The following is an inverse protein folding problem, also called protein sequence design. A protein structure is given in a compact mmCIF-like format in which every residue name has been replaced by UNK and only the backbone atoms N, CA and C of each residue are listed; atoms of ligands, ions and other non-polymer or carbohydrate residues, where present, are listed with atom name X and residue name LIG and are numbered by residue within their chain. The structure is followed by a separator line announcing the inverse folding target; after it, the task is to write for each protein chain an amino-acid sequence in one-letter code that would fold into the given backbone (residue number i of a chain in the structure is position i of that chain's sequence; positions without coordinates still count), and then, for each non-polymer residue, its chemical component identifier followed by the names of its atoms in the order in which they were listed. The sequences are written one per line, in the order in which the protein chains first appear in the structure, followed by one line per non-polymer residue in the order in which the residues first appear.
data_IF_692032331851
#
_entry.id   IF_692032331851
#
_cell.length_a   1.000
_cell.length_b   1.000
_cell.length_c   1.000
_cell.angle_alpha   90.00
_cell.angle_beta   90.00
_cell.angle_gamma   90.00
#
_symmetry.space_group_name_H-M   'P 1'
#
loop_
_entity.id
_entity.type
_entity.pdbx_description
1 polymer ?
#
# COMPACT_ATOMS: atom_id res chain seq x y z
N UNK A 1 8.20 8.62 -13.57
CA UNK A 1 7.28 9.31 -12.77
C UNK A 1 6.37 8.30 -12.08
N UNK A 2 6.15 9.52 -10.94
CA UNK A 2 5.27 8.95 -9.71
C UNK A 2 3.88 8.68 -10.29
N UNK A 3 3.46 7.64 -10.15
CA UNK A 3 2.46 7.04 -9.93
C UNK A 3 1.18 8.44 -9.44
N UNK A 4 0.12 8.48 -10.14
CA UNK A 4 -0.56 9.68 -9.23
C UNK A 4 -1.91 9.41 -8.51
N UNK A 5 -2.85 7.95 -9.06
CA UNK A 5 -4.28 7.46 -8.75
C UNK A 5 -3.58 6.29 -7.74
N UNK A 6 -3.72 6.30 -6.37
CA UNK A 6 -3.37 5.50 -5.60
C UNK A 6 -4.22 5.16 -4.67
N UNK A 7 -4.57 3.68 -4.60
CA UNK A 7 -5.70 3.47 -4.01
C UNK A 7 -5.15 2.33 -2.71
N UNK A 8 -5.47 2.62 -1.61
CA UNK A 8 -5.35 2.00 -0.46
C UNK A 8 -5.89 1.56 -0.01
N UNK A 9 -5.98 -0.55 0.18
CA UNK A 9 -6.53 -1.45 0.92
C UNK A 9 -6.68 -1.85 1.83
N UNK A 10 -7.40 -1.24 2.89
CA UNK A 10 -7.37 -1.11 4.53
C UNK A 10 -7.26 0.07 5.02
N UNK A 11 -7.70 0.82 5.92
CA UNK A 11 -8.34 1.88 6.38
C UNK A 11 -8.21 1.69 7.83
N UNK A 12 -6.89 1.00 8.08
CA UNK A 12 -6.69 1.06 9.88
C UNK A 12 -5.78 2.25 10.22
N UNK A 13 -4.88 2.21 11.28
CA UNK A 13 -4.22 2.99 11.16
C UNK A 13 -2.77 3.25 9.96
N UNK A 14 -2.40 1.88 9.98
CA UNK A 14 -1.16 2.09 8.64
C UNK A 14 -1.91 2.59 7.23
N UNK A 15 -2.94 1.99 6.90
CA UNK A 15 -3.51 2.57 5.20
C UNK A 15 -3.80 4.26 5.72
N UNK A 16 -4.82 4.22 7.02
CA UNK A 16 -5.16 5.91 7.06
C UNK A 16 -4.05 6.37 7.10
N UNK A 17 -2.46 6.56 7.95
CA UNK A 17 -1.77 7.39 7.23
C UNK A 17 -1.13 7.51 6.50
N UNK A 18 -0.82 6.43 5.63
CA UNK A 18 -0.50 6.55 3.91
C UNK A 18 -1.18 7.25 3.21
N UNK A 19 -2.19 6.74 3.11
CA UNK A 19 -3.77 8.15 2.97
C UNK A 19 -3.62 9.67 2.59
N UNK A 20 -3.02 9.86 4.10
CA UNK A 20 -2.98 11.43 4.91
C UNK A 20 -1.86 11.78 4.38
N UNK A 21 -0.59 10.80 4.34
CA UNK A 21 1.28 11.07 3.74
C UNK A 21 0.99 11.37 2.29
N UNK A 22 -0.25 10.56 1.68
CA UNK A 22 -0.15 10.83 0.05
C UNK A 22 -1.12 12.15 -0.61
N UNK A 23 -1.84 11.73 0.32
CA UNK A 23 -3.33 13.46 -0.25
C UNK A 23 -2.53 14.35 0.24
N UNK A 24 -1.47 14.81 1.42
CA UNK A 24 -0.92 15.96 1.36
C UNK A 24 0.46 16.29 0.72
N UNK A 25 0.89 15.25 -0.30
CA UNK A 25 2.03 15.17 -0.88
C UNK A 25 0.82 15.69 -2.71
N UNK A 26 -0.52 15.43 -2.92
CA UNK A 26 -0.65 16.09 -3.65
C UNK A 26 -1.44 14.59 -4.89
N UNK A 27 -1.16 13.67 -3.92
CA UNK A 27 -1.45 12.54 -4.97
C UNK A 27 -3.57 12.47 -5.51
N UNK A 28 -4.05 11.50 -5.85
CA UNK A 28 -5.45 11.21 -5.68
C UNK A 28 -5.11 9.82 -5.10
N UNK A 29 -6.04 10.12 -3.93
CA UNK A 29 -5.75 9.07 -2.98
C UNK A 29 -7.72 8.29 -3.14
N UNK A 30 -7.78 7.53 -3.22
CA UNK A 30 -9.26 6.73 -3.39
C UNK A 30 -9.09 4.80 -2.16
N UNK A 31 -9.70 4.63 -1.40
CA UNK A 31 -9.91 3.43 -0.26
C UNK A 31 -10.59 2.34 -0.79
N UNK A 32 -10.31 1.30 -0.53
CA UNK A 32 -11.09 0.24 -0.36
C UNK A 32 -11.12 -0.13 1.30
N UNK A 33 -12.16 -0.32 1.95
CA UNK A 33 -12.45 -1.00 3.41
C UNK A 33 -13.44 -1.84 3.49
N UNK A 34 -13.58 -3.55 4.16
CA UNK A 34 -14.61 -3.62 4.68
C UNK A 34 -15.76 -2.83 5.56
N UNK A 35 -15.43 -1.90 6.27
CA UNK A 35 -15.76 -1.12 7.70
C UNK A 35 -16.37 0.20 6.85
N UNK A 36 -17.52 0.45 6.37
CA UNK A 36 -18.16 1.66 5.83
C UNK A 36 -18.00 2.90 7.01
N UNK A 37 -17.60 3.14 8.14
CA UNK A 37 -17.91 3.75 8.87
C UNK A 37 -16.20 4.42 8.69
N UNK A 38 -15.21 3.38 8.46
CA UNK A 38 -13.57 3.91 8.63
C UNK A 38 -13.41 4.92 6.68
N UNK A 39 -14.32 4.06 6.18
CA UNK A 39 -14.72 4.88 4.70
C UNK A 39 -14.60 6.44 4.89
N UNK A 40 -16.25 6.66 5.66
CA UNK A 40 -17.06 7.82 5.48
C UNK A 40 -16.05 8.75 6.61
N UNK A 41 -15.39 8.29 7.71
CA UNK A 41 -14.31 9.09 8.32
C UNK A 41 -13.50 9.56 7.41
N UNK A 42 -12.59 9.03 6.83
CA UNK A 42 -11.64 9.02 5.80
C UNK A 42 -11.92 9.98 4.50
N UNK A 43 -13.25 9.92 4.18
CA UNK A 43 -13.76 10.76 3.09
C UNK A 43 -13.84 12.31 3.80
N UNK A 44 -14.67 12.44 5.41
CA UNK A 44 -15.26 13.63 5.39
C UNK A 44 -13.60 13.99 6.36
N UNK A 45 -12.98 13.09 6.69
CA UNK A 45 -11.77 14.12 7.32
C UNK A 45 -10.54 14.97 6.01
N UNK A 46 -11.00 14.49 4.94
CA UNK A 46 -9.86 14.86 4.03
C UNK A 46 -9.07 14.06 3.67
N UNK A 47 -8.67 12.66 4.06
CA UNK A 47 -8.06 11.82 4.17
C UNK A 47 -8.02 11.33 2.32
N UNK A 48 -8.89 10.59 2.36
CA UNK A 48 -9.33 9.84 1.04
C UNK A 48 -10.16 10.92 0.25
N UNK A 49 -9.90 11.11 -1.22
CA UNK A 49 -10.96 11.48 -2.07
C UNK A 49 -12.62 10.45 -2.50
N UNK A 50 -12.68 9.13 -2.08
CA UNK A 50 -13.62 8.57 -1.88
C UNK A 50 -13.11 7.11 -1.75
N UNK A 51 -14.03 6.19 -1.08
CA UNK A 51 -13.25 5.24 -0.79
C UNK A 51 -15.03 4.37 -1.07
N UNK A 52 -14.91 2.71 -1.15
CA UNK A 52 -15.94 1.75 -1.10
C UNK A 52 -15.40 0.40 -0.32
N UNK A 53 -16.30 -0.19 0.21
CA UNK A 53 -16.89 -1.20 1.15
C UNK A 53 -17.19 -2.51 0.20
N UNK A 54 -17.90 -2.41 -1.51
CA UNK A 54 -17.94 -3.57 -2.58
C UNK A 54 -18.17 -2.79 -3.47
N UNK A 55 -17.90 -3.38 -5.05
CA UNK A 55 -18.42 -2.70 -6.24
C UNK A 55 -17.34 -1.62 -6.66
N UNK A 56 -16.02 -2.13 -6.03
CA UNK A 56 -14.75 -1.27 -6.44
C UNK A 56 -14.48 -1.61 -7.79
N UNK A 57 -14.34 -2.34 -8.25
CA UNK A 57 -13.86 -2.49 -9.82
C UNK A 57 -12.85 -1.39 -10.23
N UNK A 58 -14.09 -0.40 -10.84
CA UNK A 58 -13.29 1.23 -11.10
C UNK A 58 -12.24 1.28 -10.04
N UNK A 59 -12.51 1.76 -8.93
CA UNK A 59 -11.02 1.72 -7.78
C UNK A 59 -9.54 1.45 -8.64
N UNK A 60 -10.01 0.10 -8.63
CA UNK A 60 -8.62 -1.17 -9.34
C UNK A 60 -8.29 -0.81 -10.51
N UNK A 61 -9.32 -1.08 -10.99
CA UNK A 61 -8.93 -0.60 -12.84
C UNK A 61 -8.46 1.07 -13.05
N UNK A 62 -8.47 2.09 -12.00
CA UNK A 62 -7.94 3.40 -12.67
C UNK A 62 -6.78 3.88 -11.60
N UNK A 63 -6.53 2.92 -10.10
CA UNK A 63 -5.43 2.77 -9.72
C UNK A 63 -4.03 2.81 -10.50
N UNK A 64 -3.32 3.49 -10.61
CA UNK A 64 -1.75 3.52 -10.61
C UNK A 64 -0.82 2.34 -9.95
N UNK A 65 -1.25 2.85 -8.47
CA UNK A 65 -0.58 1.70 -7.68
C UNK A 65 -1.94 1.23 -6.57
N UNK A 66 -1.43 0.26 -5.97
CA UNK A 66 -2.54 -0.10 -5.03
C UNK A 66 -0.93 -0.49 -3.69
N UNK A 67 -1.47 0.42 -2.78
CA UNK A 67 -1.62 -0.27 -1.17
C UNK A 67 -1.84 -0.75 -0.11
N UNK A 68 -1.59 -2.68 0.09
CA UNK A 68 -2.07 -3.05 1.18
C UNK A 68 -1.61 -3.23 2.26
N UNK A 69 -2.57 -2.25 3.06
CA UNK A 69 -2.66 -2.43 4.49
C UNK A 69 -3.53 -3.70 5.19
N UNK A 70 -3.07 -4.65 4.79
CA UNK A 70 -4.26 -5.37 5.38
C UNK A 70 -2.90 -6.40 6.58
N UNK A 71 -3.89 -7.81 6.75
CA UNK A 71 -3.04 -9.08 7.19
C UNK A 71 -2.57 -10.09 6.26
N UNK A 72 -1.96 -10.10 6.03
CA UNK A 72 -1.19 -11.51 5.31
C UNK A 72 -2.17 -12.33 4.31
N UNK A 73 -3.03 -12.93 5.37
CA UNK A 73 -3.77 -13.84 4.18
C UNK A 73 -4.95 -12.60 3.81
N UNK A 74 -5.38 -11.84 4.36
CA UNK A 74 -6.34 -10.95 3.61
C UNK A 74 -6.09 -10.10 2.77
N UNK A 75 -4.26 -10.00 2.57
CA UNK A 75 -3.75 -9.61 1.62
C UNK A 75 -3.61 -10.47 0.33
N UNK A 76 -3.37 -11.90 0.40
CA UNK A 76 -3.11 -12.91 -0.14
C UNK A 76 -4.66 -12.95 -1.18
N UNK A 77 -5.35 -13.46 -0.44
CA UNK A 77 -6.79 -13.41 -0.91
C UNK A 77 -7.19 -12.65 -2.08
N UNK A 78 -7.40 -11.11 -1.35
CA UNK A 78 -7.55 -10.07 -2.02
C UNK A 78 -6.81 -10.25 -3.03
N UNK A 79 -6.11 -10.46 -3.43
CA UNK A 79 -4.87 -10.41 -4.50
C UNK A 79 -5.61 -11.05 -5.53
N UNK A 80 -5.66 -12.54 -5.15
CA UNK A 80 -6.04 -13.69 -6.15
C UNK A 80 -7.12 -13.24 -6.20
N UNK A 81 -8.32 -12.61 -5.85
CA UNK A 81 -9.89 -12.62 -6.30
C UNK A 81 -9.55 -11.62 -6.96
N UNK A 82 -9.43 -10.46 -6.90
CA UNK A 82 -9.27 -9.07 -7.67
C UNK A 82 -8.24 -8.58 -8.26
N UNK A 83 -7.28 -9.45 -9.03
CA UNK A 83 -6.02 -8.78 -9.72
C UNK A 83 -6.77 -8.55 -11.24
N UNK A 84 -7.57 -9.15 -11.47
CA UNK A 84 -8.12 -8.98 -13.08
C UNK A 84 -8.65 -7.90 -13.43
N UNK A 85 -9.18 -7.16 -12.02
CA UNK A 85 -9.63 -6.11 -12.24
C UNK A 85 -9.02 -4.69 -12.39
N UNK A 86 -7.66 -5.03 -12.08
CA UNK A 86 -5.94 -4.33 -11.63
C UNK A 86 -5.31 -3.30 -13.36
N UNK A 87 -5.23 -1.95 -12.99
CA UNK A 87 -5.07 -1.25 -14.59
C UNK A 87 -3.72 -2.32 -15.30
N UNK A 88 -3.39 -2.26 -16.32
CA UNK A 88 -1.99 -3.14 -16.78
C UNK A 88 -1.11 -1.85 -16.46
N UNK A 89 0.31 -2.42 -15.96
CA UNK A 89 1.13 -2.19 -15.80
C UNK A 89 1.07 -1.24 -14.16
N UNK A 90 0.00 -1.82 -13.63
CA UNK A 90 -0.01 -1.58 -12.35
C UNK A 90 1.28 -1.65 -11.12
N UNK A 91 1.20 -0.67 -10.22
CA UNK A 91 2.42 -1.30 -9.11
C UNK A 91 1.27 -1.66 -8.03
N UNK A 92 1.88 -2.83 -7.40
CA UNK A 92 1.22 -3.58 -5.82
C UNK A 92 2.16 -2.94 -4.91
N UNK A 93 2.06 -2.61 -3.55
CA UNK A 93 3.15 -2.81 -2.55
C UNK A 93 1.96 -2.78 -1.34
N UNK A 94 3.13 -3.36 -0.63
CA UNK A 94 2.22 -3.98 0.73
C UNK A 94 3.15 -3.08 2.41
N UNK A 95 2.58 -3.36 3.39
CA UNK A 95 3.15 -2.82 4.69
C UNK A 95 3.47 -3.66 5.91
N UNK A 96 3.04 -4.97 5.21
CA UNK A 96 3.18 -6.35 6.50
C UNK A 96 5.02 -6.78 6.74
N UNK A 97 4.94 -7.11 8.07
CA UNK A 97 5.83 -6.90 9.30
C UNK A 97 6.35 -8.03 8.33
N UNK A 98 6.15 -9.41 8.11
CA UNK A 98 6.98 -10.75 7.64
C UNK A 98 6.91 -10.61 6.19
N UNK A 99 7.96 -11.06 5.21
CA UNK A 99 7.92 -10.92 3.80
C UNK A 99 7.73 -12.58 3.60
N UNK A 100 8.33 -13.15 3.88
CA UNK A 100 8.32 -14.82 3.69
C UNK A 100 6.91 -15.39 2.86
N UNK A 101 5.85 -14.75 4.14
CA UNK A 101 4.35 -15.19 3.82
C UNK A 101 3.53 -14.46 2.95
N UNK A 102 4.07 -13.42 2.37
CA UNK A 102 3.31 -12.96 1.11
C UNK A 102 4.33 -12.72 -0.09
N UNK A 103 5.68 -12.88 -0.19
CA UNK A 103 5.82 -12.57 -1.28
C UNK A 103 6.60 -13.69 -2.65
N UNK A 104 6.26 -14.56 -2.27
CA UNK A 104 6.25 -15.67 -3.11
C UNK A 104 5.15 -16.14 -3.62
N UNK A 105 3.95 -16.25 -2.20
CA UNK A 105 2.38 -16.58 -2.78
C UNK A 105 2.28 -15.35 -3.91
N UNK A 106 1.87 -14.26 -3.48
CA UNK A 106 1.59 -13.09 -4.23
C UNK A 106 2.52 -13.57 -5.77
N UNK A 107 3.43 -13.60 -5.45
CA UNK A 107 4.33 -13.50 -7.03
C UNK A 107 4.10 -14.34 -7.90
N UNK A 108 3.97 -15.67 -7.17
CA UNK A 108 3.23 -16.71 -7.86
C UNK A 108 2.40 -16.89 -8.76
N UNK A 109 1.55 -16.40 -8.41
CA UNK A 109 0.00 -16.20 -9.10
C UNK A 109 -0.05 -14.73 -9.99
N UNK A 110 0.76 -13.57 -9.64
CA UNK A 110 0.21 -12.23 -10.05
C UNK A 110 0.43 -11.99 -11.73
N UNK A 111 -0.43 -10.98 -12.31
CA UNK A 111 -0.30 -11.55 -13.78
C UNK A 111 0.68 -10.37 -14.01
N UNK A 112 1.24 -11.16 -15.16
CA UNK A 112 3.00 -10.69 -15.90
C UNK A 112 2.60 -9.12 -16.06
N UNK A 113 1.74 -8.40 -16.32
CA UNK A 113 1.69 -6.75 -16.50
C UNK A 113 1.54 -6.08 -15.01
N UNK A 114 1.27 -7.10 -13.99
CA UNK A 114 1.37 -6.34 -12.87
C UNK A 114 2.57 -6.26 -11.74
N UNK A 115 2.98 -5.68 -11.12
CA UNK A 115 4.40 -5.71 -10.08
C UNK A 115 4.15 -5.62 -8.86
N UNK A 116 4.65 -6.83 -7.64
CA UNK A 116 4.50 -5.92 -6.11
C UNK A 116 5.91 -5.93 -6.29
N UNK A 117 6.38 -5.02 -5.54
CA UNK A 117 7.19 -4.33 -4.51
C UNK A 117 7.11 -4.75 -3.21
N UNK A 118 7.81 -5.56 -2.65
CA UNK A 118 7.56 -5.62 -1.38
C UNK A 118 8.03 -4.30 -0.37
N UNK A 119 7.36 -4.00 0.94
CA UNK A 119 7.60 -2.60 1.38
C UNK A 119 7.62 -3.12 2.99
N UNK A 120 8.35 -1.95 4.19
CA UNK A 120 7.55 -2.71 5.44
C UNK A 120 8.20 -1.24 5.53
N UNK A 121 7.15 0.01 5.70
CA UNK A 121 7.24 1.08 6.98
C UNK A 121 7.20 0.36 8.23
N UNK A 122 8.63 0.71 8.70
CA UNK A 122 8.90 -0.23 10.51
C UNK A 122 8.58 1.38 11.17
N UNK A 123 6.90 1.41 11.51
CA UNK A 123 6.50 2.64 12.37
C UNK A 123 5.06 2.14 12.45
N UNK A 124 4.18 2.72 13.56
CA UNK A 124 3.13 2.16 14.35
C UNK A 124 2.79 3.17 15.54
N UNK A 125 1.78 2.67 16.17
CA UNK A 125 1.44 2.77 17.57
C UNK A 125 0.39 1.47 18.07
N UNK A 126 0.80 1.59 18.95
CA UNK A 126 0.27 0.47 20.32
C UNK A 126 -1.51 0.98 19.80
N UNK A 127 -2.39 1.19 18.87
CA UNK A 127 -3.68 1.83 18.82
C UNK A 127 -4.14 1.46 16.98
N UNK A 128 -5.39 1.16 17.10
CA UNK A 128 -5.44 0.23 15.95
C UNK A 128 -7.19 1.59 15.46
N UNK A 129 -7.33 1.95 14.66
CA UNK A 129 -8.22 2.90 13.57
C UNK A 129 -7.58 3.68 12.98
N UNK A 130 -8.55 4.37 11.71
CA UNK A 130 -8.51 5.37 10.67
C UNK A 130 -8.42 6.08 11.68
N UNK A 131 -9.34 7.07 12.69
CA UNK A 131 -9.58 8.05 13.07
C UNK A 131 -8.09 8.01 14.07
N UNK A 132 -7.47 7.05 14.16
CA UNK A 132 -6.21 7.45 14.88
C UNK A 132 -4.76 7.50 13.35
N UNK A 133 -5.43 7.66 12.41
CA UNK A 133 -4.13 7.92 11.13
C UNK A 133 -3.46 9.54 11.47
N UNK A 134 -2.15 9.12 11.29
CA UNK A 134 -1.16 10.06 11.72
C UNK A 134 -0.24 9.90 10.23
N UNK A 135 0.25 10.48 9.79
CA UNK A 135 0.95 11.02 9.08
C UNK A 135 2.79 10.92 9.75
N UNK A 136 2.75 11.70 10.71
CA UNK A 136 3.67 11.79 11.17
C UNK A 136 4.80 10.59 12.07
N UNK A 137 4.25 9.24 12.27
CA UNK A 137 4.44 7.99 12.21
C UNK A 137 5.67 7.69 11.84
N UNK A 138 5.69 8.34 10.09
CA UNK A 138 6.80 7.83 9.42
C UNK A 138 8.02 8.54 9.59
N UNK A 139 7.46 9.60 10.73
CA UNK A 139 9.29 10.86 10.95
C UNK A 139 10.14 10.09 11.71
N UNK A 140 11.47 10.07 11.38
CA UNK A 140 12.59 8.76 12.01
C UNK A 140 12.52 7.64 11.90
N UNK A 141 11.21 6.70 11.01
CA UNK A 141 11.01 5.37 10.62
C UNK A 141 12.11 4.84 9.89
N UNK A 142 12.41 3.74 9.86
CA UNK A 142 12.90 2.98 8.78
C UNK A 142 12.09 2.36 7.87
N UNK A 143 12.39 2.54 6.59
CA UNK A 143 11.42 1.98 5.29
C UNK A 143 12.31 0.67 4.87
N UNK A 144 11.77 -0.60 4.56
CA UNK A 144 12.69 -1.33 4.08
C UNK A 144 11.68 -2.12 3.00
N UNK A 145 12.52 -2.28 2.09
CA UNK A 145 12.27 -2.95 0.76
C UNK A 145 12.71 -3.91 0.43
N UNK A 146 11.89 -4.84 0.34
CA UNK A 146 12.32 -6.38 -0.10
C UNK A 146 12.37 -6.69 -1.73
N UNK A 147 13.29 -6.20 -2.71
CA UNK A 147 13.32 -6.19 -4.10
C UNK A 147 13.68 -7.97 -4.37
N UNK A 148 12.88 -8.40 -5.14
CA UNK A 148 12.80 -10.17 -5.56
C UNK A 148 13.58 -9.42 -7.00
N UNK A 149 13.97 -10.63 -8.02
CA UNK A 149 14.41 -10.89 -9.20
C UNK A 149 13.27 -10.66 -9.79
N UNK A 150 12.06 -11.02 -9.15
CA UNK A 150 11.04 -9.95 -10.74
C UNK A 150 10.65 -8.91 -10.26
N UNK A 151 10.77 -8.14 -9.97
CA UNK A 151 11.06 -6.52 -9.87
C UNK A 151 11.86 -5.74 -10.70
N UNK A 152 11.38 -4.66 -11.26
CA UNK A 152 12.10 -3.86 -12.54
C UNK A 152 12.29 -2.65 -11.58
N UNK A 153 13.47 -1.65 -12.29
CA UNK A 153 13.94 -0.34 -12.11
C UNK A 153 13.03 -0.08 -11.38
N UNK A 154 12.01 0.24 -12.17
CA UNK A 154 10.22 1.09 -12.45
C UNK A 154 9.92 0.90 -10.70
N UNK A 155 9.55 -0.39 -10.60
CA UNK A 155 9.46 -0.73 -9.18
C UNK A 155 9.47 -0.54 -7.88
N UNK A 156 11.47 -0.62 -8.24
CA UNK A 156 12.31 0.55 -6.77
C UNK A 156 12.48 1.90 -6.92
N UNK A 157 12.01 2.21 -8.29
CA UNK A 157 11.89 3.64 -8.28
C UNK A 157 10.52 3.94 -7.15
N UNK A 158 9.80 3.52 -7.81
CA UNK A 158 8.21 3.68 -7.51
C UNK A 158 8.14 3.80 -5.42
N UNK A 159 8.94 2.58 -4.95
CA UNK A 159 9.16 2.51 -3.69
C UNK A 159 10.26 3.20 -2.67
N UNK A 160 10.73 3.52 -3.52
CA UNK A 160 12.03 4.73 -3.11
C UNK A 160 11.04 6.24 -2.88
N UNK A 161 10.57 6.68 -4.29
CA UNK A 161 9.59 7.72 -4.39
C UNK A 161 8.29 7.46 -2.71
N UNK A 162 7.44 6.41 -3.02
CA UNK A 162 6.81 6.14 -1.94
C UNK A 162 7.60 6.49 -0.71
N UNK A 163 8.43 5.86 -0.24
CA UNK A 163 9.01 6.36 1.13
C UNK A 163 9.23 7.84 1.32
N UNK A 164 10.07 8.66 0.47
CA UNK A 164 9.89 9.75 0.41
C UNK A 164 8.86 10.77 0.77
N UNK A 165 7.91 10.54 0.13
CA UNK A 165 6.10 10.99 0.05
C UNK A 165 5.39 11.00 1.53
N UNK A 166 6.22 9.58 1.99
CA UNK A 166 5.37 9.34 3.52
C UNK A 166 6.67 9.63 5.20
N UNK A 167 7.54 11.30 3.71
CA UNK A 167 8.72 11.53 4.76
C UNK A 167 9.75 10.60 5.33
N UNK A 168 9.82 9.63 5.10
CA UNK A 168 10.80 8.85 5.23
C UNK A 168 12.45 9.11 5.01
N UNK A 169 13.29 9.05 5.89
CA UNK A 169 14.74 9.02 4.85
C UNK A 169 15.72 7.79 4.99
N UNK A 170 15.43 6.98 6.32
CA UNK A 170 16.16 5.88 6.32
C UNK A 170 15.54 4.63 5.64
N UNK A 171 15.95 4.52 4.50
CA UNK A 171 15.41 3.10 3.41
C UNK A 171 16.66 2.30 3.33
N UNK A 172 16.07 1.17 3.59
CA UNK A 172 17.34 -0.14 3.68
C UNK A 172 16.47 -1.28 2.35
N UNK A 173 17.57 -1.49 1.62
CA UNK A 173 17.16 -2.66 0.57
C UNK A 173 17.59 -4.14 1.56
N UNK A 174 16.85 -5.09 1.81
CA UNK A 174 17.20 -6.08 2.47
C UNK A 174 16.64 -7.54 1.80
N UNK A 175 17.03 -8.21 1.59
CA UNK A 175 16.44 -9.84 0.84
C UNK A 175 15.07 -10.16 1.95
N UNK A 176 14.42 -10.90 1.78
CA UNK A 176 13.33 -11.85 2.10
C UNK A 176 13.77 -12.40 3.80
N UNK A 177 14.85 -12.99 3.54
CA UNK A 177 15.67 -13.85 4.16
C UNK A 177 15.91 -12.86 5.48
N UNK A 178 16.65 -11.62 4.86
CA UNK A 178 17.47 -11.17 6.09
C UNK A 178 16.45 -10.25 6.67
N UNK A 179 15.40 -9.63 6.10
CA UNK A 179 13.78 -8.92 6.37
C UNK A 179 13.46 -9.54 7.59
N UNK A 180 13.15 -11.05 7.84
CA UNK A 180 12.54 -11.64 8.67
C UNK A 180 13.73 -12.67 9.59
#
# INVERSE_FOLDING_TARGET
MIENNICIVGLGLMGGSYAMALTKAGKQVTAIDKNSESITYAEQSGIIECGKTEDYERLLGEADAVVFALYPHAFIDFVRDNQKYFKSGVIITDVTGVKSNVVEPIQSFLREDAEFIPCHPMAGREVSGVEFADDSIFKGANFIITPTEKNTARGLDFAYNLAHLLGVFHISELSVEQHD
#
